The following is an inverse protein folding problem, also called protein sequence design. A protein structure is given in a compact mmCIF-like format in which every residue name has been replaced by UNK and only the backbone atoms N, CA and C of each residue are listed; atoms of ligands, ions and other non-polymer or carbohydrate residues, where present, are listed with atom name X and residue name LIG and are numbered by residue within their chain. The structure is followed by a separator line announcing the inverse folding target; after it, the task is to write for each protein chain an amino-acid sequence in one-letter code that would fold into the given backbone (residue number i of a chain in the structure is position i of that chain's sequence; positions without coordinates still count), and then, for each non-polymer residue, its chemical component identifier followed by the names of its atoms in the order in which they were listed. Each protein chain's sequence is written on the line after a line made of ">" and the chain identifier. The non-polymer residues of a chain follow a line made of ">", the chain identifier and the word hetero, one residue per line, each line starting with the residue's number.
data_IF_035996789994
#
_entry.id   IF_035996789994
#
_cell.length_a   1.000
_cell.length_b   1.000
_cell.length_c   1.000
_cell.angle_alpha   90.00
_cell.angle_beta   90.00
_cell.angle_gamma   90.00
#
_symmetry.space_group_name_H-M   'P 1'
#
loop_
_entity.id
_entity.type
_entity.pdbx_description
1 polymer ?
#
# COMPACT_ATOMS: atom_id res chain seq x y z
N UNK A 1 -15.79 -8.47 -21.72
CA UNK A 1 -16.06 -7.89 -20.56
C UNK A 1 -17.64 -7.44 -20.60
N UNK A 2 -18.55 -7.78 -19.34
CA UNK A 2 -19.78 -7.58 -19.88
C UNK A 2 -20.00 -6.22 -19.21
N UNK A 3 -20.48 -5.14 -19.69
CA UNK A 3 -20.99 -4.55 -18.89
C UNK A 3 -22.25 -4.27 -18.58
N UNK A 4 -22.41 -4.08 -16.53
CA UNK A 4 -23.46 -3.82 -15.88
C UNK A 4 -24.01 -3.21 -16.57
N UNK A 5 -25.02 -2.67 -17.16
CA UNK A 5 -25.97 -1.82 -17.58
C UNK A 5 -27.46 -1.79 -16.68
N UNK A 6 -27.36 -0.18 -15.50
CA UNK A 6 -28.54 -0.59 -14.81
C UNK A 6 -29.59 0.32 -15.04
N UNK A 7 -30.79 -0.23 -15.08
CA UNK A 7 -32.34 0.44 -16.03
C UNK A 7 -33.07 0.20 -14.61
N UNK A 8 -33.66 0.95 -14.34
CA UNK A 8 -35.15 0.62 -13.34
C UNK A 8 -36.01 0.37 -14.09
N UNK A 9 -37.11 -0.82 -14.29
CA UNK A 9 -38.04 -1.06 -14.97
C UNK A 9 -39.31 -0.74 -14.20
N UNK A 10 -39.90 -0.31 -15.08
CA UNK A 10 -41.53 0.74 -14.96
C UNK A 10 -42.38 -0.74 -15.01
N UNK A 11 -43.39 -0.26 -13.97
CA UNK A 11 -44.67 -1.44 -14.32
C UNK A 11 -45.65 -0.26 -13.66
N UNK A 12 -46.58 0.03 -14.30
CA UNK A 12 -47.71 0.40 -13.69
C UNK A 12 -47.37 2.15 -13.70
N UNK A 13 -46.74 2.81 -13.70
CA UNK A 13 -46.47 4.43 -13.16
C UNK A 13 -45.69 4.58 -12.10
N UNK A 14 -45.20 3.27 -11.55
CA UNK A 14 -44.75 3.05 -9.94
C UNK A 14 -42.69 2.86 -10.29
N UNK A 15 -42.09 4.30 -9.77
CA UNK A 15 -41.00 3.75 -10.18
C UNK A 15 -40.46 2.90 -8.19
N UNK A 16 -39.88 1.55 -8.51
CA UNK A 16 -39.73 1.08 -7.63
C UNK A 16 -38.19 1.42 -7.86
N UNK A 17 -37.77 2.11 -6.22
CA UNK A 17 -36.05 2.01 -6.08
C UNK A 17 -35.36 0.65 -5.80
N UNK A 18 -35.06 0.38 -6.60
CA UNK A 18 -34.15 -0.91 -6.36
C UNK A 18 -33.48 -0.48 -5.00
N UNK A 19 -33.37 -1.45 -4.22
CA UNK A 19 -32.27 -1.69 -3.05
C UNK A 19 -31.12 -2.63 -3.30
N UNK A 20 -29.98 -2.14 -3.61
CA UNK A 20 -29.04 -2.97 -4.28
C UNK A 20 -28.06 -2.67 -2.93
N UNK A 21 -28.03 -3.71 -2.15
CA UNK A 21 -26.94 -3.84 -1.14
C UNK A 21 -25.84 -4.75 -1.87
N UNK A 22 -24.96 -3.73 -2.58
CA UNK A 22 -23.69 -4.50 -3.21
C UNK A 22 -22.92 -4.75 -2.12
N UNK A 23 -22.88 -6.29 -2.17
CA UNK A 23 -22.11 -6.53 -0.88
C UNK A 23 -20.38 -7.00 -1.35
N UNK A 24 -19.68 -5.71 -2.00
CA UNK A 24 -18.50 -5.60 -1.95
C UNK A 24 -17.73 -4.62 -0.56
N UNK A 25 -16.94 -5.70 -0.02
CA UNK A 25 -15.79 -5.24 1.00
C UNK A 25 -14.64 -5.20 0.26
N UNK A 26 -14.02 -4.16 -0.31
CA UNK A 26 -11.82 -3.73 -0.70
C UNK A 26 -11.89 -3.96 0.51
N UNK A 27 -12.13 -5.69 1.02
CA UNK A 27 -10.88 -5.53 1.91
C UNK A 27 -9.79 -6.21 1.55
N UNK A 28 -8.38 -5.39 0.97
CA UNK A 28 -7.21 -6.02 0.65
C UNK A 28 -6.06 -5.74 1.48
N UNK A 29 -6.42 -6.00 2.96
CA UNK A 29 -4.63 -6.13 3.52
C UNK A 29 -4.21 -7.32 3.09
N UNK A 30 -3.53 -7.42 2.23
CA UNK A 30 -3.05 -8.57 2.19
C UNK A 30 -1.38 -8.62 2.43
N UNK A 31 -1.32 -9.64 3.40
CA UNK A 31 0.43 -10.02 3.45
C UNK A 31 1.30 -9.84 2.46
N UNK A 32 2.27 -8.89 2.50
CA UNK A 32 3.10 -9.10 1.65
C UNK A 32 3.99 -9.68 1.18
N UNK A 33 4.43 -10.66 -0.09
CA UNK A 33 5.57 -11.43 0.48
C UNK A 33 6.66 -10.72 -0.39
N UNK A 34 7.48 -10.67 0.72
CA UNK A 34 9.05 -10.01 0.30
C UNK A 34 10.10 -11.30 -0.27
N UNK A 35 9.95 -11.33 -1.52
CA UNK A 35 11.56 -11.63 -2.10
C UNK A 35 12.46 -11.50 -1.08
N UNK A 36 12.82 -10.01 -1.42
CA UNK A 36 14.00 -9.62 -0.85
C UNK A 36 13.76 -8.37 0.39
N UNK A 37 13.44 -8.43 1.54
CA UNK A 37 13.59 -7.73 2.85
C UNK A 37 14.81 -6.91 3.00
N UNK A 38 14.94 -5.46 2.28
CA UNK A 38 15.98 -5.07 2.80
C UNK A 38 17.23 -4.91 4.30
N UNK A 39 18.11 -5.27 3.78
CA UNK A 39 19.17 -4.91 4.76
C UNK A 39 19.52 -3.84 5.00
N UNK A 40 19.40 -2.64 5.75
CA UNK A 40 19.65 -1.04 5.53
C UNK A 40 20.69 -0.93 6.94
N UNK A 41 22.32 -0.46 6.59
CA UNK A 41 22.92 -0.64 7.34
C UNK A 41 23.04 1.21 7.63
N UNK A 42 22.56 1.59 9.08
CA UNK A 42 22.74 2.57 9.68
C UNK A 42 23.80 2.76 10.43
N UNK A 43 24.41 4.29 10.02
CA UNK A 43 25.48 4.19 10.86
C UNK A 43 25.14 5.01 12.26
N UNK A 44 25.62 4.33 13.56
CA UNK A 44 25.45 4.43 14.90
C UNK A 44 25.24 6.76 15.57
N UNK A 45 26.68 7.07 14.46
CA UNK A 45 26.55 8.50 15.00
C UNK A 45 25.18 9.23 14.49
N UNK A 46 24.48 8.51 13.38
CA UNK A 46 23.57 9.26 13.02
C UNK A 46 22.00 8.78 14.11
N UNK A 47 22.14 8.17 14.50
CA UNK A 47 21.38 7.66 15.64
C UNK A 47 21.00 9.06 16.54
N UNK A 48 21.96 9.55 16.81
CA UNK A 48 22.38 10.70 17.56
C UNK A 48 22.19 10.45 19.32
N UNK A 49 22.67 9.00 19.44
CA UNK A 49 22.43 8.50 20.91
C UNK A 49 20.84 7.52 21.42
N UNK A 50 19.72 8.17 20.06
CA UNK A 50 18.74 7.27 20.60
C UNK A 50 17.98 6.34 19.74
N UNK A 51 16.95 5.36 20.02
CA UNK A 51 16.63 4.50 19.12
C UNK A 51 15.35 5.00 18.72
N UNK A 52 15.65 5.33 17.38
CA UNK A 52 14.86 5.45 16.33
C UNK A 52 13.77 4.93 15.32
N UNK A 53 12.30 5.03 15.02
CA UNK A 53 11.69 3.99 14.74
C UNK A 53 11.09 5.17 13.43
N UNK A 54 10.80 4.24 12.29
CA UNK A 54 10.23 4.76 11.30
C UNK A 54 9.02 4.16 10.76
N UNK A 55 8.12 4.33 9.66
CA UNK A 55 7.18 3.23 9.37
C UNK A 55 7.48 3.90 7.88
N UNK A 56 7.36 3.46 7.46
CA UNK A 56 7.50 3.34 5.39
C UNK A 56 6.26 2.76 5.06
N UNK A 57 5.35 3.61 4.03
CA UNK A 57 3.87 2.73 3.46
C UNK A 57 4.79 2.66 1.73
N UNK A 58 4.38 1.45 1.00
CA UNK A 58 5.00 1.42 -0.01
C UNK A 58 4.20 0.25 -0.66
N UNK A 59 3.79 0.92 -2.29
CA UNK A 59 3.04 -0.04 -3.10
C UNK A 59 4.27 -0.19 -4.17
N UNK A 60 3.61 -1.44 -5.16
CA UNK A 60 4.83 -2.55 -5.74
C UNK A 60 4.06 -2.71 -7.11
N UNK A 61 4.15 -3.01 -8.37
CA UNK A 61 3.35 -3.43 -8.91
C UNK A 61 3.60 -5.06 -8.96
N UNK A 62 3.32 -5.86 -10.38
CA UNK A 62 2.89 -7.52 -10.55
C UNK A 62 4.48 -8.20 -10.16
N UNK A 63 5.36 -7.13 -10.71
CA UNK A 63 6.51 -7.83 -10.82
C UNK A 63 7.56 -7.79 -9.37
N UNK A 64 6.76 -6.88 -8.71
CA UNK A 64 7.42 -6.82 -7.25
C UNK A 64 8.23 -5.58 -7.21
N UNK A 65 8.29 -4.78 -8.33
CA UNK A 65 9.16 -3.44 -8.00
C UNK A 65 8.19 -2.83 -7.52
N UNK A 66 9.27 -1.70 -6.33
CA UNK A 66 8.53 -0.47 -5.36
C UNK A 66 8.15 0.38 -6.38
N UNK A 67 7.35 0.88 -6.95
CA UNK A 67 5.98 1.74 -7.72
C UNK A 67 6.22 3.27 -6.92
N UNK A 68 5.57 3.30 -5.08
CA UNK A 68 5.86 4.28 -4.32
C UNK A 68 6.17 3.98 -2.81
N UNK A 69 7.33 4.59 -2.65
CA UNK A 69 7.18 4.90 -1.14
C UNK A 69 7.82 5.75 -0.40
N UNK A 70 6.80 5.68 0.51
CA UNK A 70 6.70 7.23 1.49
C UNK A 70 6.60 7.07 3.28
N UNK A 71 7.21 7.83 3.99
CA UNK A 71 7.87 8.02 5.68
C UNK A 71 5.92 8.59 5.85
N UNK A 72 5.65 7.66 6.39
CA UNK A 72 3.86 7.51 7.30
C UNK A 72 4.46 8.39 8.60
N UNK A 73 5.82 8.17 9.30
CA UNK A 73 6.00 8.14 10.91
C UNK A 73 7.50 7.76 10.86
N UNK A 74 7.89 9.41 11.45
CA UNK A 74 9.23 8.94 11.99
C UNK A 74 9.31 9.64 13.34
N UNK A 75 10.58 9.54 14.25
CA UNK A 75 11.00 10.22 15.23
C UNK A 75 11.97 10.89 14.84
N UNK A 76 12.11 11.72 13.75
CA UNK A 76 12.21 12.91 13.54
C UNK A 76 13.80 13.22 13.17
N UNK A 77 14.53 12.58 12.35
CA UNK A 77 15.68 13.26 11.49
C UNK A 77 15.95 12.59 10.03
N UNK A 78 15.41 13.70 9.27
CA UNK A 78 15.16 13.92 8.22
C UNK A 78 16.22 12.87 6.99
N UNK A 79 17.67 14.10 7.43
CA UNK A 79 18.62 13.09 6.52
C UNK A 79 18.77 11.45 6.92
N UNK A 80 18.76 11.17 7.43
CA UNK A 80 18.66 9.52 8.08
C UNK A 80 17.72 9.07 7.66
N UNK A 81 16.12 9.53 8.37
CA UNK A 81 14.88 9.33 6.94
C UNK A 81 14.96 8.94 5.83
N UNK A 82 15.27 9.94 4.95
CA UNK A 82 15.38 9.76 3.09
C UNK A 82 16.49 8.75 2.90
N UNK A 83 17.86 8.93 3.81
CA UNK A 83 18.53 7.71 3.34
C UNK A 83 18.28 6.43 3.52
N UNK A 84 17.74 6.16 4.68
CA UNK A 84 16.96 4.40 4.61
C UNK A 84 15.70 4.62 3.64
N UNK A 85 14.81 5.68 3.41
CA UNK A 85 13.76 5.48 2.64
C UNK A 85 14.63 5.17 1.27
N UNK A 86 15.46 5.92 0.84
CA UNK A 86 16.23 5.40 -0.70
C UNK A 86 16.73 4.06 -0.48
N UNK A 87 17.45 3.68 0.48
CA UNK A 87 17.87 2.41 0.61
C UNK A 87 16.80 1.75 0.13
N UNK A 88 15.59 1.46 1.11
CA UNK A 88 14.43 1.01 0.92
C UNK A 88 13.85 0.72 -0.18
N UNK A 89 13.64 1.68 -1.28
CA UNK A 89 13.63 1.73 -2.76
C UNK A 89 14.48 0.64 -3.05
N UNK A 90 15.60 1.02 -3.37
CA UNK A 90 16.87 0.11 -4.09
C UNK A 90 16.98 -1.25 -3.82
N UNK A 91 16.51 -1.87 -2.36
CA UNK A 91 17.29 -2.90 -1.96
C UNK A 91 15.41 -3.69 -2.16
N UNK A 92 14.14 -3.04 -1.54
CA UNK A 92 13.25 -4.27 -1.52
C UNK A 92 12.64 -4.41 -2.97
N UNK A 93 11.93 -5.69 -2.54
CA UNK A 93 11.42 -6.12 -3.96
C UNK A 93 10.12 -6.94 -2.94
N UNK A 94 8.86 -6.53 -3.34
CA UNK A 94 7.88 -7.20 -2.84
C UNK A 94 6.49 -7.45 -4.07
N UNK A 95 6.45 -8.95 -3.63
CA UNK A 95 5.39 -9.41 -4.36
C UNK A 95 4.03 -9.29 -4.29
N UNK A 96 3.11 -9.27 -4.77
CA UNK A 96 1.77 -9.35 -4.39
C UNK A 96 1.53 -10.70 -4.22
N UNK A 97 0.59 -11.02 -3.03
CA UNK A 97 0.42 -12.60 -2.72
C UNK A 97 -0.81 -12.95 -3.74
N UNK A 98 0.03 -14.22 -4.40
CA UNK A 98 -0.55 -14.76 -5.65
C UNK A 98 -1.95 -15.44 -5.03
N UNK A 99 -3.24 -15.31 -5.73
CA UNK A 99 -3.96 -16.29 -5.16
C UNK A 99 -3.84 -17.84 -5.96
#
# INVERSE_FOLDING_TARGET
>A
MKNASFYPYQENGIYVGFYGKQPFSFDVSRKPIFEFFPEIKVNKDDLKGQIRYMSIYSEADDNGNITLAKIQKSTGLQELDNFVLDEFRKKSKIFPSDN
#
